data_IF_384698229909
#
_entry.id   IF_384698229909
#
_cell.length_a   1.000
_cell.length_b   1.000
_cell.length_c   1.000
_cell.angle_alpha   90.00
_cell.angle_beta   90.00
_cell.angle_gamma   90.00
#
_symmetry.space_group_name_H-M   'P 1'
#
loop_
_entity.id
_entity.type
_entity.pdbx_description
1 polymer ?
#
# COMPACT_ATOMS: atom_id res chain seq x y z
N UNK A 1 -9.82 6.13 -16.74
CA UNK A 1 -9.79 6.60 -16.04
C UNK A 1 -8.37 7.41 -15.64
N UNK A 2 -8.34 8.49 -15.64
CA UNK A 2 -6.90 9.27 -15.29
C UNK A 2 -7.48 9.66 -13.98
N UNK A 3 -6.48 9.94 -13.15
CA UNK A 3 -6.89 10.72 -11.77
C UNK A 3 -7.16 11.86 -12.35
N UNK A 4 -8.12 12.56 -12.14
CA UNK A 4 -8.32 13.72 -13.05
C UNK A 4 -8.11 15.21 -11.47
N UNK A 5 -7.98 14.93 -10.85
CA UNK A 5 -7.57 16.04 -9.65
C UNK A 5 -6.94 16.42 -8.90
N UNK A 6 -5.43 15.61 -9.24
CA UNK A 6 -4.33 15.52 -8.20
C UNK A 6 -4.97 15.44 -6.84
N UNK A 7 -5.83 15.29 -6.27
CA UNK A 7 -6.71 15.32 -4.86
C UNK A 7 -5.91 14.46 -4.14
N UNK A 8 -5.16 14.72 -2.78
CA UNK A 8 -4.89 13.62 -1.75
C UNK A 8 -6.46 13.88 -0.93
N UNK A 9 -6.71 12.98 -1.09
CA UNK A 9 -8.17 12.39 -0.24
C UNK A 9 -7.49 12.26 0.51
N UNK A 10 -6.32 11.66 1.58
CA UNK A 10 -6.37 11.45 2.67
C UNK A 10 -4.86 10.78 3.14
N UNK A 11 -4.28 10.68 3.86
CA UNK A 11 -2.52 10.83 4.44
C UNK A 11 -2.78 9.46 5.47
N UNK A 12 -1.74 8.53 5.40
CA UNK A 12 -1.73 7.34 5.95
C UNK A 12 -0.28 7.21 6.38
N UNK A 13 -0.26 7.44 7.73
CA UNK A 13 0.74 6.91 8.27
C UNK A 13 1.35 6.24 8.48
N UNK A 14 2.75 6.10 8.69
CA UNK A 14 3.34 4.69 9.48
C UNK A 14 3.67 4.86 11.01
N UNK A 15 2.88 3.96 11.41
CA UNK A 15 2.78 3.61 12.84
C UNK A 15 3.47 2.09 13.00
N UNK A 16 3.09 2.01 14.42
CA UNK A 16 4.12 0.60 15.21
C UNK A 16 2.91 -0.97 14.38
N UNK A 17 1.41 -0.54 13.96
CA UNK A 17 0.64 -1.11 13.38
C UNK A 17 0.94 -1.47 11.77
N UNK A 18 1.89 -0.80 11.22
CA UNK A 18 1.81 -0.59 9.92
C UNK A 18 2.56 -1.64 8.89
N UNK A 19 1.50 -2.59 8.08
CA UNK A 19 1.61 -3.82 7.28
C UNK A 19 1.41 -3.62 6.01
N UNK A 20 2.13 -4.02 4.90
CA UNK A 20 1.50 -3.94 3.59
C UNK A 20 1.07 -5.79 3.23
N UNK A 21 0.46 -6.20 2.83
CA UNK A 21 0.04 -7.35 2.66
C UNK A 21 -0.86 -7.41 1.25
N UNK A 22 0.63 -8.38 0.28
CA UNK A 22 0.08 -8.52 -1.54
C UNK A 22 -0.96 -9.58 -0.95
N UNK A 23 -1.40 -9.62 -2.41
CA UNK A 23 -1.37 -11.22 -2.81
C UNK A 23 -3.38 -11.25 -2.79
N UNK A 24 -3.88 -12.44 -2.76
CA UNK A 24 -5.38 -12.33 -3.16
C UNK A 24 -5.78 -12.86 -2.29
N UNK A 25 -4.96 -13.29 -1.11
CA UNK A 25 -5.84 -13.49 -0.04
C UNK A 25 -6.06 -12.28 1.07
N UNK A 26 -5.14 -11.26 1.10
CA UNK A 26 -5.97 -9.88 1.42
C UNK A 26 -5.92 -9.09 0.73
N UNK A 27 -6.06 -9.44 -0.42
CA UNK A 27 -7.33 -8.56 -1.45
C UNK A 27 -8.32 -8.81 -2.61
N UNK A 28 -8.87 -10.03 -2.57
CA UNK A 28 -9.42 -10.55 -3.35
C UNK A 28 -9.14 -10.52 -4.95
N UNK A 29 -7.49 -10.02 -4.84
CA UNK A 29 -6.91 -10.26 -6.66
C UNK A 29 -5.95 -10.52 -6.31
N UNK A 30 -5.05 -10.92 -7.54
CA UNK A 30 -4.28 -11.98 -7.26
C UNK A 30 -2.84 -10.21 -7.50
N UNK A 31 -3.27 -8.92 -7.81
CA UNK A 31 -2.79 -7.96 -8.13
C UNK A 31 -2.54 -7.24 -7.29
N UNK A 32 -3.24 -7.14 -6.26
CA UNK A 32 -3.33 -5.83 -5.22
C UNK A 32 -2.79 -5.75 -4.08
N UNK A 33 -2.57 -5.02 -3.59
CA UNK A 33 -1.99 -3.99 -1.83
C UNK A 33 -2.75 -4.26 -1.05
N UNK A 34 -2.73 -4.90 0.05
CA UNK A 34 -3.69 -3.48 1.24
C UNK A 34 -2.40 -3.53 2.29
N UNK A 35 -2.47 -2.28 2.49
CA UNK A 35 -1.89 -1.44 3.18
C UNK A 35 -2.59 -1.37 4.86
N UNK A 36 -2.19 -1.34 5.87
CA UNK A 36 -3.10 -1.30 6.85
C UNK A 36 -2.34 -0.32 8.57
N UNK A 37 -2.75 0.33 9.04
CA UNK A 37 -2.14 0.96 10.31
C UNK A 37 -3.21 0.45 11.54
N UNK A 38 -2.90 1.59 12.39
CA UNK A 38 -4.10 1.61 13.71
C UNK A 38 -5.06 2.36 13.54
N UNK A 39 -5.31 2.87 12.23
CA UNK A 39 -6.25 3.71 12.29
C UNK A 39 -7.35 3.28 10.99
N UNK A 40 -6.86 2.71 10.01
CA UNK A 40 -7.19 2.30 8.44
C UNK A 40 -6.83 1.39 8.09
N UNK A 41 -7.58 1.13 7.07
CA UNK A 41 -7.16 -0.38 5.63
C UNK A 41 -7.41 0.62 4.37
N UNK A 42 -6.31 0.38 3.51
CA UNK A 42 -6.65 1.01 1.92
C UNK A 42 -6.02 -0.49 0.99
N UNK A 43 -6.76 -0.54 0.22
CA UNK A 43 -6.91 -1.86 -0.68
C UNK A 43 -6.34 -1.23 -2.03
N UNK A 44 -4.90 -1.26 -3.08
CA UNK A 44 -4.96 -0.56 -4.01
C UNK A 44 -5.30 -1.85 -5.37
N UNK A 45 -5.67 -2.19 -5.94
CA UNK A 45 -5.81 -3.05 -7.28
C UNK A 45 -5.43 -2.70 -8.31
N UNK A 46 -4.04 -3.25 -8.93
CA UNK A 46 -3.50 -2.66 -9.69
C UNK A 46 -4.19 -3.28 -11.28
N UNK A 47 -3.71 -2.74 -12.75
CA UNK A 47 -4.42 -3.38 -13.95
C UNK A 47 -3.45 -4.89 -13.94
N UNK A 48 -2.28 -5.07 -13.37
CA UNK A 48 -1.49 -5.74 -13.87
C UNK A 48 -0.58 -6.61 -12.60
N UNK A 49 0.13 -7.81 -12.81
CA UNK A 49 0.90 -8.14 -11.19
C UNK A 49 2.16 -7.19 -10.87
N UNK A 50 2.94 -6.63 -12.62
CA UNK A 50 4.23 -6.17 -12.84
C UNK A 50 4.13 -5.06 -11.69
N UNK A 51 3.14 -4.46 -11.91
CA UNK A 51 3.32 -2.86 -10.71
C UNK A 51 2.83 -2.80 -10.07
N UNK A 52 2.03 -3.96 -9.60
CA UNK A 52 1.91 -4.42 -7.91
C UNK A 52 3.28 -4.75 -6.94
N UNK A 53 3.81 -5.90 -7.84
CA UNK A 53 5.37 -6.28 -7.46
C UNK A 53 6.28 -4.94 -7.35
N UNK A 54 6.28 -3.80 -8.07
CA UNK A 54 7.16 -3.15 -7.99
C UNK A 54 6.47 -1.93 -7.23
N UNK A 55 5.19 -1.69 -6.49
CA UNK A 55 4.93 -0.85 -5.44
C UNK A 55 5.06 -1.60 -4.56
N UNK A 56 4.83 -2.79 -4.46
CA UNK A 56 4.99 -4.07 -2.97
C UNK A 56 6.58 -3.66 -2.46
N UNK A 57 7.41 -3.61 -3.64
CA UNK A 57 9.01 -3.82 -3.33
C UNK A 57 9.20 -2.11 -2.27
N UNK A 58 8.61 -1.13 -3.31
CA UNK A 58 8.93 0.23 -2.94
C UNK A 58 8.37 0.70 -1.69
N UNK A 59 7.15 0.19 -1.34
CA UNK A 59 6.43 0.51 -0.27
C UNK A 59 6.96 0.25 1.04
N UNK A 60 7.31 -1.58 0.88
CA UNK A 60 8.81 -2.06 1.83
C UNK A 60 9.88 -1.83 2.30
N UNK A 61 10.25 -1.10 1.08
CA UNK A 61 11.37 -0.32 1.38
C UNK A 61 11.21 0.74 2.24
N UNK A 62 10.30 1.82 1.87
CA UNK A 62 10.25 2.80 2.74
C UNK A 62 9.52 2.64 3.83
N UNK A 63 9.14 1.49 4.23
CA UNK A 63 8.88 1.17 5.47
C UNK A 63 9.07 1.11 6.46
N UNK A 64 10.33 0.09 5.86
CA UNK A 64 11.61 -0.11 6.71
C UNK A 64 12.52 1.02 7.19
N UNK A 65 12.93 1.76 5.98
CA UNK A 65 13.75 2.71 6.37
C UNK A 65 12.88 3.77 7.51
N UNK A 66 11.77 3.71 7.69
CA UNK A 66 11.18 4.69 8.15
C UNK A 66 10.80 4.14 9.94
N UNK A 67 10.72 3.02 9.90
CA UNK A 67 11.00 1.88 11.28
C UNK A 67 12.02 2.33 12.39
N UNK A 68 13.29 2.39 11.25
CA UNK A 68 14.35 3.45 12.17
C UNK A 68 14.01 4.58 13.22
N UNK A 69 12.91 5.14 12.86
CA UNK A 69 12.51 6.47 13.67
C UNK A 69 11.33 6.26 14.14
N UNK A 70 10.88 5.24 14.38
CA UNK A 70 9.30 4.37 15.28
C UNK A 70 9.80 3.82 16.52
#
# INVERSE_FOLDING_TARGET
MWPDTYEVRFTMLVDRAFEILPGFQNTRTYNGIKIKNLQRILVIKYPNTRDSEEWTQHLLNLTNQAKDFI
#
